data_IF_250169443806
#
_entry.id   IF_250169443806
#
_cell.length_a   1.000
_cell.length_b   1.000
_cell.length_c   1.000
_cell.angle_alpha   90.00
_cell.angle_beta   90.00
_cell.angle_gamma   90.00
#
_symmetry.space_group_name_H-M   'P 1'
#
loop_
_entity.id
_entity.type
_entity.pdbx_description
1 polymer ?
#
# COMPACT_ATOMS: atom_id res chain seq x y z
N UNK A 1 -6.41 13.32 18.63
CA UNK A 1 -7.93 13.20 18.54
C UNK A 1 -8.06 11.94 17.54
N UNK A 2 -8.44 11.02 17.52
CA UNK A 2 -8.42 9.75 16.08
C UNK A 2 -9.60 10.98 15.30
N UNK A 3 -8.58 10.55 13.63
CA UNK A 3 -8.96 11.06 12.70
C UNK A 3 -10.18 9.82 12.19
N UNK A 4 -11.23 9.81 12.47
CA UNK A 4 -12.07 8.55 12.07
C UNK A 4 -12.30 8.90 10.41
N UNK A 5 -11.47 8.84 10.00
CA UNK A 5 -11.51 8.72 8.52
C UNK A 5 -12.53 7.14 8.50
N UNK A 6 -13.29 7.95 7.82
CA UNK A 6 -14.43 7.24 6.97
C UNK A 6 -14.28 6.77 5.65
N UNK A 7 -14.04 5.57 5.46
CA UNK A 7 -14.40 5.36 4.06
C UNK A 7 -15.47 5.68 3.81
N UNK A 8 -15.14 6.30 2.48
CA UNK A 8 -16.30 6.87 1.32
C UNK A 8 -16.90 5.63 0.39
N UNK A 9 -18.47 6.00 0.18
CA UNK A 9 -19.07 4.96 -0.78
C UNK A 9 -18.34 4.76 -2.20
N UNK A 10 -18.90 3.75 -2.45
CA UNK A 10 -17.95 3.07 -3.65
C UNK A 10 -19.19 3.73 -4.88
N UNK A 11 -18.67 4.19 -5.73
CA UNK A 11 -19.48 4.60 -6.91
C UNK A 11 -20.41 3.29 -7.68
N UNK A 12 -21.44 3.64 -8.07
CA UNK A 12 -22.31 2.60 -8.48
C UNK A 12 -22.04 2.18 -9.89
N UNK A 13 -21.54 2.91 -10.65
CA UNK A 13 -20.72 2.95 -11.84
C UNK A 13 -19.38 2.32 -12.01
N UNK A 14 -19.42 1.45 -12.82
CA UNK A 14 -17.55 0.59 -12.88
C UNK A 14 -17.03 1.87 -13.97
N UNK A 15 -16.22 1.93 -13.76
CA UNK A 15 -15.40 2.22 -14.82
C UNK A 15 -14.33 1.29 -15.48
N UNK A 16 -14.65 0.47 -16.65
CA UNK A 16 -14.06 -0.70 -17.49
C UNK A 16 -12.69 -0.24 -17.40
N UNK A 17 -12.26 -1.70 -17.35
CA UNK A 17 -10.14 -2.08 -17.00
C UNK A 17 -10.09 -2.37 -18.26
N UNK A 18 -9.72 -2.04 -19.46
CA UNK A 18 -9.25 -2.54 -20.78
C UNK A 18 -7.96 -3.55 -20.39
N UNK A 19 -7.07 -2.87 -19.56
CA UNK A 19 -5.47 -3.44 -19.24
C UNK A 19 -5.46 -3.64 -17.95
N UNK A 20 -5.50 -4.52 -17.59
CA UNK A 20 -4.51 -4.46 -15.94
C UNK A 20 -3.53 -3.96 -15.65
N UNK A 21 -2.91 -4.64 -16.65
CA UNK A 21 -0.86 -4.09 -17.18
C UNK A 21 -1.18 -2.61 -16.76
N UNK A 22 -1.60 -1.20 -17.62
CA UNK A 22 -1.88 -0.09 -17.41
C UNK A 22 -2.34 0.51 -16.62
N UNK A 23 -3.62 -0.41 -15.72
CA UNK A 23 -4.15 0.11 -14.78
C UNK A 23 -3.29 -0.07 -13.39
N UNK A 24 -2.28 -0.77 -13.12
CA UNK A 24 -1.15 -1.29 -12.40
C UNK A 24 -0.07 -0.20 -12.52
N UNK A 25 0.30 0.33 -13.50
CA UNK A 25 0.97 1.73 -13.59
C UNK A 25 0.49 2.46 -13.47
N UNK A 26 -0.73 2.82 -13.54
CA UNK A 26 -1.40 3.93 -12.72
C UNK A 26 -1.87 4.48 -11.49
N UNK A 27 -1.74 2.95 -11.16
CA UNK A 27 -1.86 2.72 -9.71
C UNK A 27 -0.82 3.52 -8.66
N UNK A 28 0.05 2.41 -9.46
CA UNK A 28 1.42 2.79 -8.39
C UNK A 28 2.17 4.48 -8.79
N UNK A 29 1.62 4.69 -9.89
CA UNK A 29 2.53 6.70 -10.10
C UNK A 29 1.52 6.91 -9.31
N UNK A 30 0.33 7.09 -9.16
CA UNK A 30 -0.62 7.84 -8.46
C UNK A 30 -1.01 7.87 -7.14
N UNK A 31 0.09 6.11 -6.20
CA UNK A 31 0.54 6.36 -4.69
C UNK A 31 1.53 6.93 -4.74
N UNK A 32 2.81 6.90 -5.39
CA UNK A 32 3.80 7.77 -5.36
C UNK A 32 3.59 9.47 -5.34
N UNK A 33 2.56 9.80 -6.15
CA UNK A 33 2.01 11.21 -6.34
C UNK A 33 1.35 11.56 -5.09
N UNK A 34 0.84 10.90 -4.50
CA UNK A 34 0.02 10.91 -2.83
C UNK A 34 0.81 10.56 -1.95
N UNK A 35 2.10 10.30 -2.26
CA UNK A 35 3.60 10.32 -0.91
C UNK A 35 4.24 8.99 -0.83
N UNK A 36 3.95 7.89 -1.87
CA UNK A 36 4.32 6.54 -1.48
C UNK A 36 5.59 6.56 -1.91
N UNK A 37 6.96 6.13 -1.58
CA UNK A 37 8.00 6.32 -2.27
C UNK A 37 8.23 4.84 -3.18
N UNK A 38 7.46 3.84 -3.15
CA UNK A 38 7.37 2.95 -3.71
C UNK A 38 5.92 2.08 -3.40
N UNK A 39 5.63 1.55 -4.83
CA UNK A 39 3.66 0.53 -4.60
C UNK A 39 4.24 -0.50 -5.33
N UNK A 40 4.05 -1.26 -4.78
CA UNK A 40 3.49 -3.12 -5.35
C UNK A 40 2.52 -3.23 -4.91
N UNK A 41 1.83 -4.32 -5.64
CA UNK A 41 0.70 -5.12 -6.05
C UNK A 41 0.99 -6.36 -5.74
N UNK A 42 0.24 -6.82 -5.20
CA UNK A 42 0.55 -8.66 -4.40
C UNK A 42 -0.86 -9.16 -4.64
N UNK A 43 -1.31 -10.11 -5.47
CA UNK A 43 -1.98 -11.17 -5.69
C UNK A 43 -2.50 -11.95 -4.51
N UNK A 44 -3.48 -11.95 -4.19
CA UNK A 44 -4.06 -13.00 -3.25
C UNK A 44 -4.78 -13.90 -3.20
N UNK A 45 -3.70 -15.07 -2.95
CA UNK A 45 -3.71 -16.66 -3.48
C UNK A 45 -5.24 -17.47 -3.07
N UNK A 46 -6.20 -16.85 -1.85
CA UNK A 46 -7.92 -17.12 -1.24
C UNK A 46 -8.65 -16.56 -1.65
N UNK A 47 -8.28 -15.25 -2.24
CA UNK A 47 -9.42 -14.40 -2.74
C UNK A 47 -9.62 -13.59 -3.53
N UNK A 48 -10.37 -13.57 -4.56
CA UNK A 48 -10.11 -12.74 -5.98
C UNK A 48 -9.74 -10.89 -5.35
N UNK A 49 -8.64 -10.58 -6.05
CA UNK A 49 -8.47 -9.16 -5.72
C UNK A 49 -6.65 -8.97 -6.01
N UNK A 50 -6.63 -8.10 -5.24
CA UNK A 50 -5.00 -7.64 -4.96
C UNK A 50 -5.05 -6.78 -3.50
N UNK A 51 -3.68 -7.07 -3.18
CA UNK A 51 -3.27 -6.20 -1.67
C UNK A 51 -2.22 -4.99 -2.96
N UNK A 52 -2.69 -4.14 -2.56
CA UNK A 52 -1.42 -2.81 -2.62
C UNK A 52 -0.79 -2.78 -1.76
N UNK A 53 0.38 -2.40 -1.79
CA UNK A 53 1.38 -1.82 -0.85
C UNK A 53 2.37 -0.97 -0.62
N UNK A 54 2.52 -0.20 0.23
CA UNK A 54 2.84 1.30 0.07
C UNK A 54 3.80 1.30 0.84
N UNK A 55 5.31 1.44 0.46
CA UNK A 55 6.34 1.88 1.54
C UNK A 55 6.93 3.33 0.90
N UNK A 56 7.19 3.72 2.08
CA UNK A 56 7.73 5.04 2.42
C UNK A 56 9.25 5.01 2.71
N UNK A 57 10.31 5.88 2.23
CA UNK A 57 11.14 6.29 3.26
C UNK A 57 11.06 6.92 4.49
N UNK A 58 11.82 6.64 5.38
CA UNK A 58 12.36 7.66 6.67
C UNK A 58 13.94 8.44 6.56
N UNK A 59 14.27 9.32 7.63
CA UNK A 59 15.40 9.54 7.45
C UNK A 59 16.32 8.55 8.63
N UNK A 60 15.41 8.10 9.46
CA UNK A 60 15.67 7.34 10.52
C UNK A 60 14.78 6.43 10.75
N UNK A 61 14.84 5.23 11.90
CA UNK A 61 14.19 3.97 11.97
C UNK A 61 12.66 4.80 12.46
N UNK A 62 11.82 4.27 12.01
CA UNK A 62 10.29 5.01 12.48
C UNK A 62 9.90 5.10 13.57
N UNK A 63 10.34 3.33 13.79
CA UNK A 63 9.87 2.44 15.33
C UNK A 63 10.46 2.90 16.55
N UNK A 64 12.05 3.27 15.84
CA UNK A 64 12.40 3.90 17.79
C UNK A 64 12.56 5.68 17.60
N UNK A 65 11.77 6.17 16.31
CA UNK A 65 11.84 7.90 16.82
C UNK A 65 10.55 8.12 17.22
N UNK A 66 10.54 8.82 18.23
CA UNK A 66 9.63 9.49 19.09
C UNK A 66 9.36 11.14 18.68
N UNK A 67 8.23 11.57 19.17
CA UNK A 67 7.82 13.02 18.34
C UNK A 67 7.27 13.05 16.99
N UNK A 68 7.35 14.17 16.43
CA UNK A 68 7.41 14.55 15.20
C UNK A 68 7.87 13.89 14.10
N UNK A 69 9.42 13.19 14.14
CA UNK A 69 9.97 12.81 13.59
C UNK A 69 9.36 11.32 13.37
N UNK A 70 8.91 10.68 14.23
CA UNK A 70 8.29 9.12 14.38
C UNK A 70 7.19 9.31 13.67
N UNK A 71 6.42 10.47 13.74
CA UNK A 71 4.71 10.87 13.63
C UNK A 71 4.87 11.14 11.52
N UNK A 72 5.96 11.42 11.23
CA UNK A 72 5.91 12.35 9.76
C UNK A 72 5.61 11.33 8.32
N UNK A 73 6.01 9.83 8.36
CA UNK A 73 6.09 8.68 7.29
C UNK A 73 4.77 8.61 7.90
N UNK A 74 4.04 7.70 8.94
CA UNK A 74 2.81 7.84 9.39
C UNK A 74 2.10 8.06 8.40
N UNK A 75 2.05 9.60 9.07
CA UNK A 75 0.78 10.90 8.48
C UNK A 75 0.71 10.36 7.31
N UNK A 76 2.11 10.59 6.35
CA UNK A 76 2.04 11.13 5.12
C UNK A 76 1.60 9.35 4.48
N UNK A 77 1.72 8.38 5.01
CA UNK A 77 1.23 7.24 4.80
C UNK A 77 -0.54 6.87 4.94
N UNK A 78 -1.13 7.69 5.94
CA UNK A 78 -2.02 7.02 5.98
C UNK A 78 -3.00 8.42 5.11
N UNK A 79 -2.19 9.30 4.66
CA UNK A 79 -2.76 10.41 3.73
C UNK A 79 -3.01 9.59 1.98
N UNK A 80 -1.85 9.39 1.99
CA UNK A 80 -1.49 8.24 0.57
C UNK A 80 -2.60 7.53 0.63
N UNK A 81 -2.08 6.45 1.48
CA UNK A 81 -3.67 4.87 1.50
C UNK A 81 -5.23 5.46 1.65
N UNK A 82 -5.44 6.39 2.24
CA UNK A 82 -6.88 6.95 2.52
C UNK A 82 -6.99 7.72 0.70
N UNK A 83 -6.09 8.38 -0.04
CA UNK A 83 -6.79 9.00 -1.49
C UNK A 83 -6.59 8.39 -2.13
N UNK A 84 -5.47 7.26 -2.42
CA UNK A 84 -5.56 6.16 -3.32
C UNK A 84 -6.49 5.36 -3.50
N UNK A 85 -7.50 5.19 -1.82
CA UNK A 85 -8.31 4.00 -1.70
C UNK A 85 -9.85 4.71 -2.39
N UNK A 86 -9.66 5.78 -2.06
CA UNK A 86 -11.23 7.02 -2.41
C UNK A 86 -10.66 6.90 -3.96
N UNK A 87 -9.58 6.97 -4.38
CA UNK A 87 -10.19 6.76 -6.09
C UNK A 87 -10.50 5.72 -6.72
N UNK A 88 -9.70 4.65 -6.07
CA UNK A 88 -10.29 3.59 -6.49
C UNK A 88 -11.54 3.12 -6.05
N UNK A 89 -12.23 3.57 -4.91
CA UNK A 89 -14.04 3.53 -4.76
C UNK A 89 -14.23 4.60 -6.24
N UNK A 90 -14.10 5.27 -6.25
CA UNK A 90 -14.69 6.22 -7.06
C UNK A 90 -14.44 5.78 -8.84
N UNK A 91 -13.57 4.69 -8.98
CA UNK A 91 -13.68 4.00 -10.28
C UNK A 91 -14.65 3.14 -10.28
N UNK A 92 -15.32 3.11 -8.62
CA UNK A 92 -16.34 1.72 -8.56
C UNK A 92 -15.76 0.65 -8.70
N UNK A 93 -15.15 0.57 -7.69
CA UNK A 93 -14.30 -0.86 -7.07
C UNK A 93 -13.76 -1.13 -5.66
N UNK A 94 -14.20 -1.71 -5.00
CA UNK A 94 -13.94 -2.08 -3.45
C UNK A 94 -12.09 -1.77 -3.28
N UNK A 95 -12.83 -1.06 -2.07
CA UNK A 95 -10.76 -0.62 -1.95
C UNK A 95 -11.06 -0.54 -0.41
N UNK A 96 -10.77 -1.53 0.83
CA UNK A 96 -10.57 -1.28 1.88
C UNK A 96 -9.25 -1.56 2.70
N UNK A 97 -9.06 -0.19 3.58
CA UNK A 97 -7.45 -0.31 4.45
C UNK A 97 -8.05 -1.11 5.35
N UNK A 98 -6.55 -1.63 5.53
CA UNK A 98 -6.24 -2.72 6.88
C UNK A 98 -4.83 -2.41 7.36
N UNK A 99 -4.49 -2.38 8.62
CA UNK A 99 -3.43 -1.89 9.08
C UNK A 99 -2.26 -2.86 8.59
N UNK A 100 -1.00 -2.71 8.54
CA UNK A 100 0.06 -3.10 7.89
C UNK A 100 0.48 -4.53 8.57
N UNK A 101 0.59 -4.17 9.82
CA UNK A 101 1.51 -4.89 10.95
C UNK A 101 2.06 -6.08 10.32
N UNK A 102 2.63 -7.53 10.73
CA UNK A 102 3.41 -8.06 10.57
C UNK A 102 3.66 -8.60 9.06
N UNK A 103 2.09 -8.71 8.42
CA UNK A 103 1.48 -9.09 7.30
C UNK A 103 2.02 -7.92 6.13
N UNK A 104 2.42 -6.70 6.28
CA UNK A 104 2.82 -5.50 6.11
C UNK A 104 3.79 -5.95 4.95
N UNK A 105 4.61 -6.00 5.79
CA UNK A 105 6.28 -6.36 5.97
C UNK A 105 6.20 -7.93 4.42
N UNK A 106 5.55 -8.81 4.44
CA UNK A 106 5.55 -9.74 3.88
C UNK A 106 4.98 -9.84 3.02
N UNK A 107 3.89 -9.03 2.69
CA UNK A 107 3.19 -8.71 1.40
C UNK A 107 4.51 -7.45 0.54
N UNK A 108 4.88 -6.86 1.18
CA UNK A 108 5.75 -6.18 0.98
C UNK A 108 7.29 -6.95 -0.18
N UNK A 109 7.63 -8.11 0.44
CA UNK A 109 8.57 -9.01 0.01
C UNK A 109 7.96 -10.03 -1.05
N UNK A 110 7.08 -10.05 -1.08
CA UNK A 110 6.17 -10.90 -2.17
C UNK A 110 6.13 -9.99 -3.28
N UNK A 111 5.64 -8.53 -3.37
CA UNK A 111 5.74 -7.51 -4.05
C UNK A 111 7.13 -7.55 -4.78
N UNK A 112 8.13 -8.22 -4.52
CA UNK A 112 9.44 -7.51 -4.89
C UNK A 112 10.18 -6.43 -4.22
N UNK A 113 9.74 -5.71 -2.87
CA UNK A 113 10.06 -4.56 -2.92
C UNK A 113 11.40 -4.82 -1.94
N UNK A 114 11.88 -5.53 -1.67
CA UNK A 114 12.92 -5.88 -0.44
C UNK A 114 12.97 -7.47 -0.14
N UNK A 115 13.18 -7.07 0.84
CA UNK A 115 13.75 -8.90 1.72
C UNK A 115 13.49 -8.60 3.34
N UNK A 116 13.03 -9.76 4.06
CA UNK A 116 12.97 -9.33 5.78
C UNK A 116 14.66 -9.95 6.51
N UNK A 117 14.62 -8.78 7.49
CA UNK A 117 16.27 -8.69 8.02
C UNK A 117 15.85 -9.96 9.06
N UNK A 118 16.69 -9.90 9.89
CA UNK A 118 16.79 -11.33 10.82
C UNK A 118 16.04 -10.81 12.36
N UNK A 119 15.01 -10.11 12.00
CA UNK A 119 14.14 -9.23 12.90
C UNK A 119 12.57 -9.57 12.27
N UNK A 120 12.77 -9.65 10.66
CA UNK A 120 11.63 -9.67 10.50
C UNK A 120 10.73 -8.79 9.44
N UNK A 121 11.79 -7.80 9.60
CA UNK A 121 11.32 -6.12 9.06
C UNK A 121 11.96 -6.26 7.80
N UNK A 122 11.23 -5.16 6.93
CA UNK A 122 11.51 -5.41 5.28
C UNK A 122 12.73 -4.13 5.61
N UNK A 123 13.67 -4.64 4.60
CA UNK A 123 14.92 -4.05 4.39
C UNK A 123 14.59 -4.13 2.34
N UNK A 124 14.67 -2.49 1.74
CA UNK A 124 14.42 -2.55 0.67
C UNK A 124 15.94 -2.24 -0.08
N UNK A 125 16.47 -2.75 -1.10
CA UNK A 125 17.21 -2.48 -1.61
C UNK A 125 18.06 -0.65 -2.08
N UNK A 126 16.68 0.04 -2.33
CA UNK A 126 16.95 1.37 -2.36
C UNK A 126 17.00 1.90 -1.07
N UNK A 127 16.39 1.75 -0.27
CA UNK A 127 16.35 2.98 1.23
C UNK A 127 17.15 2.24 2.45
N UNK A 128 17.13 1.12 2.11
CA UNK A 128 17.46 0.24 3.36
C UNK A 128 16.75 -0.15 4.54
N UNK A 129 16.54 0.09 5.46
CA UNK A 129 15.98 -0.59 6.42
C UNK A 129 15.26 0.94 7.23
N UNK A 130 15.50 2.03 7.12
CA UNK A 130 14.63 2.48 7.34
C UNK A 130 13.63 3.34 6.28
N UNK A 131 12.56 2.37 6.46
CA UNK A 131 11.34 2.30 5.79
C UNK A 131 9.87 2.16 6.47
N UNK A 132 8.74 2.50 6.13
CA UNK A 132 7.60 2.40 6.59
C UNK A 132 6.49 1.82 5.84
N UNK A 133 5.83 0.85 6.14
CA UNK A 133 5.29 0.14 5.19
C UNK A 133 3.68 0.77 5.99
N UNK A 134 3.09 1.41 4.76
CA UNK A 134 1.87 2.01 5.06
C UNK A 134 0.45 0.91 5.32
N UNK A 135 -0.53 1.64 5.78
CA UNK A 135 -1.46 0.85 5.45
C UNK A 135 -1.89 0.01 4.00
N UNK A 136 -2.41 -1.55 4.02
CA UNK A 136 -2.65 -2.11 3.50
C UNK A 136 -4.00 -1.36 2.53
N UNK A 137 -4.19 -1.92 0.79
CA UNK A 137 -4.97 -1.67 0.71
C UNK A 137 -6.17 -2.74 -0.35
N UNK A 138 -6.80 -3.66 0.37
CA UNK A 138 -7.14 -4.51 -0.47
C UNK A 138 -8.52 -4.46 -1.49
N UNK A 139 -8.76 -4.81 -2.91
CA UNK A 139 -8.81 -4.31 -3.58
C UNK A 139 -9.66 -5.23 -4.89
N UNK A 140 -10.47 -5.43 -5.42
CA UNK A 140 -10.90 -6.20 -6.20
C UNK A 140 -11.03 -4.81 -7.97
N UNK A 141 -10.35 -4.28 -7.89
CA UNK A 141 -9.82 -3.42 -9.09
C UNK A 141 -8.92 -4.40 -10.04
N UNK A 142 -9.30 -4.53 -10.99
CA UNK A 142 -8.36 -5.62 -12.06
C UNK A 142 -6.76 -5.10 -12.46
N UNK A 143 -5.82 -5.58 -11.52
CA UNK A 143 -4.71 -5.19 -11.84
C UNK A 143 -3.84 -6.15 -12.02
N UNK A 144 -2.82 -5.80 -12.39
CA UNK A 144 -1.72 -6.87 -12.76
C UNK A 144 -0.85 -7.13 -11.62
N UNK A 145 -0.57 -8.33 -10.86
CA UNK A 145 0.55 -8.55 -9.68
C UNK A 145 1.81 -8.40 -10.00
N UNK A 146 2.59 -7.82 -9.33
CA UNK A 146 4.00 -8.14 -9.20
C UNK A 146 4.48 -9.30 -8.66
N UNK A 147 3.80 -10.04 -7.63
CA UNK A 147 3.81 -11.30 -7.09
C UNK A 147 2.81 -11.66 -6.82
N UNK A 148 2.79 -12.97 -5.85
CA UNK A 148 1.55 -13.80 -5.00
C UNK A 148 2.02 -13.76 -3.84
N UNK A 149 0.78 -13.84 -3.26
CA UNK A 149 1.21 -14.11 -1.61
C UNK A 149 0.67 -15.47 -0.76
N UNK A 150 0.58 -16.21 -0.76
CA UNK A 150 -0.09 -17.56 -0.45
C UNK A 150 -0.18 -17.04 1.09
N UNK A 151 -1.23 -17.07 1.91
CA UNK A 151 -1.31 -17.00 3.14
C UNK A 151 -2.37 -18.00 3.40
#
# INVERSE_FOLDING_TARGET
MPLQVHDGATNPVRTEVHSPNVMSGHIKELGQFYGADVVGIVGLASEPGCAIVSVLKADYDPRAAHGVGGQTPLLKGLFETFTLAAYIRELGYRAVRAASDADGDRLAVAAGLGVLNAEGRLVTPRFGPNVYVAELIYTDLPLEADGTCRM
#
